data_IF_938868151339
#
_entry.id   IF_938868151339
#
_cell.length_a   1.000
_cell.length_b   1.000
_cell.length_c   1.000
_cell.angle_alpha   90.00
_cell.angle_beta   90.00
_cell.angle_gamma   90.00
#
_symmetry.space_group_name_H-M   'P 1'
#
loop_
_entity.id
_entity.type
_entity.pdbx_description
1 polymer ?
#
# COMPACT_ATOMS: atom_id res chain seq x y z
N UNK A 1 -9.25 25.04 -2.84
CA UNK A 1 -9.17 23.53 -2.40
C UNK A 1 -8.31 24.02 -0.92
N UNK A 2 -9.41 23.29 0.25
CA UNK A 2 -8.26 23.59 1.32
C UNK A 2 -6.99 22.96 2.28
N UNK A 3 -6.88 22.15 1.57
CA UNK A 3 -5.34 21.53 1.88
C UNK A 3 -4.18 22.04 0.81
N UNK A 4 -4.45 22.90 -0.35
CA UNK A 4 -3.14 22.99 -1.08
C UNK A 4 -2.38 23.63 -0.34
N UNK A 5 -2.08 24.27 1.01
CA UNK A 5 -0.94 24.85 1.29
C UNK A 5 -0.36 24.16 2.30
N UNK A 6 -0.65 22.98 2.51
CA UNK A 6 -0.42 21.96 4.10
C UNK A 6 -0.07 20.56 3.17
N UNK A 7 -0.12 20.30 1.93
CA UNK A 7 -0.04 18.98 1.54
C UNK A 7 0.72 19.11 0.16
N UNK A 8 1.31 18.56 -0.73
CA UNK A 8 1.99 18.20 -1.88
C UNK A 8 1.33 17.37 -3.17
N UNK A 9 0.18 16.30 -2.75
CA UNK A 9 -0.02 15.43 -3.45
C UNK A 9 -1.29 15.06 -3.05
N UNK A 10 -2.23 14.85 -4.24
CA UNK A 10 -3.65 14.29 -4.30
C UNK A 10 -3.88 13.18 -4.88
N UNK A 11 -3.80 12.15 -4.37
CA UNK A 11 -4.84 10.98 -4.86
C UNK A 11 -6.12 10.99 -5.71
N UNK A 12 -6.42 10.83 -6.61
CA UNK A 12 -7.90 10.98 -6.79
C UNK A 12 -8.34 9.38 -6.74
N UNK A 13 -8.87 9.35 -6.28
CA UNK A 13 -10.12 7.55 -5.79
C UNK A 13 -11.31 7.73 -5.85
N UNK A 14 -12.19 8.30 -7.02
CA UNK A 14 -13.64 8.65 -7.30
C UNK A 14 -13.76 7.36 -8.44
N UNK A 15 -14.75 6.55 -8.47
CA UNK A 15 -15.34 5.58 -9.48
C UNK A 15 -16.38 6.89 -10.45
N UNK A 16 -17.28 7.74 -10.23
CA UNK A 16 -18.18 8.64 -10.44
C UNK A 16 -16.87 9.33 -11.22
N UNK A 17 -15.65 10.03 -10.54
CA UNK A 17 -14.81 11.04 -11.40
C UNK A 17 -14.30 10.42 -12.24
N UNK A 18 -13.23 9.31 -12.17
CA UNK A 18 -12.51 8.38 -13.12
C UNK A 18 -13.21 7.78 -14.01
N UNK A 19 -14.53 7.43 -14.03
CA UNK A 19 -15.24 7.39 -15.20
C UNK A 19 -15.98 8.45 -16.14
N UNK A 20 -15.09 9.44 -16.42
CA UNK A 20 -15.74 10.47 -16.68
C UNK A 20 -14.87 11.98 -17.14
N UNK A 21 -13.99 11.62 -18.58
CA UNK A 21 -12.87 11.75 -18.81
C UNK A 21 -12.64 13.43 -18.47
N UNK A 22 -13.97 14.28 -18.83
CA UNK A 22 -13.97 15.93 -18.67
C UNK A 22 -13.63 16.30 -16.96
N UNK A 23 -14.20 15.40 -16.24
CA UNK A 23 -14.08 15.48 -14.65
C UNK A 23 -12.92 15.11 -14.12
N UNK A 24 -12.03 13.86 -14.45
CA UNK A 24 -10.87 13.55 -14.54
C UNK A 24 -10.03 14.41 -15.00
N UNK A 25 -9.77 15.46 -15.69
CA UNK A 25 -9.21 16.27 -16.55
C UNK A 25 -9.47 17.59 -15.52
N UNK A 26 -10.39 18.16 -15.29
CA UNK A 26 -10.88 19.27 -14.27
C UNK A 26 -10.30 19.43 -13.50
N UNK A 27 -10.42 18.23 -12.08
CA UNK A 27 -9.97 17.81 -11.17
C UNK A 27 -8.30 17.82 -11.21
N UNK A 28 -7.81 17.38 -12.10
CA UNK A 28 -6.50 16.71 -12.46
C UNK A 28 -5.52 18.15 -12.70
N UNK A 29 -6.48 19.06 -13.20
CA UNK A 29 -6.21 20.86 -13.20
C UNK A 29 -5.96 21.38 -12.38
N UNK A 30 -7.14 21.19 -11.57
CA UNK A 30 -7.61 22.11 -10.23
C UNK A 30 -6.32 21.82 -9.54
N UNK A 31 -5.80 20.42 -9.35
CA UNK A 31 -4.49 20.20 -8.36
C UNK A 31 -3.92 20.36 -8.90
N UNK A 32 -2.59 20.35 -10.28
CA UNK A 32 -2.16 20.78 -10.86
C UNK A 32 -1.66 22.31 -10.18
N UNK A 33 -2.93 22.95 -10.93
CA UNK A 33 -2.64 24.15 -10.63
C UNK A 33 -2.30 25.12 -9.15
N UNK A 34 -2.86 24.41 -8.37
CA UNK A 34 -2.98 24.43 -6.92
C UNK A 34 -0.91 23.90 -6.37
N UNK A 35 -0.33 23.24 -7.25
CA UNK A 35 1.10 22.83 -7.19
C UNK A 35 0.99 21.38 -6.79
N UNK A 36 -0.12 21.06 -6.91
CA UNK A 36 0.19 19.42 -5.93
C UNK A 36 0.93 18.57 -6.83
N UNK A 37 1.03 17.26 -6.86
CA UNK A 37 1.32 16.42 -7.40
C UNK A 37 0.21 15.30 -7.85
N UNK A 38 -0.15 14.69 -9.09
CA UNK A 38 -0.94 13.89 -8.76
C UNK A 38 -1.24 12.32 -9.09
N UNK A 39 -1.86 11.34 -8.77
CA UNK A 39 -2.13 9.78 -8.85
C UNK A 39 -3.31 9.82 -8.97
N UNK A 40 -3.87 9.09 -9.90
CA UNK A 40 -5.18 9.06 -10.27
C UNK A 40 -5.89 7.26 -10.39
N UNK A 41 -6.65 6.75 -9.72
CA UNK A 41 -7.23 5.61 -9.55
C UNK A 41 -7.83 5.41 -10.93
N UNK A 42 -7.24 4.10 -11.94
CA UNK A 42 -8.00 3.66 -12.37
C UNK A 42 -7.89 2.25 -12.47
N UNK A 43 -9.39 1.59 -11.52
CA UNK A 43 -9.59 0.37 -11.29
C UNK A 43 -9.03 -0.90 -12.22
N UNK A 44 -9.26 -0.44 -13.83
CA UNK A 44 -9.31 -1.62 -14.84
C UNK A 44 -9.11 -0.81 -15.55
N UNK A 45 -8.53 -1.39 -16.50
CA UNK A 45 -7.48 -0.74 -17.23
C UNK A 45 -7.55 -1.82 -19.02
N UNK A 46 -8.23 -3.29 -18.66
CA UNK A 46 -8.24 -4.11 -19.31
C UNK A 46 -9.51 -3.39 -20.89
N UNK A 47 -8.75 -3.18 -21.96
CA UNK A 47 -9.94 -2.76 -23.41
C UNK A 47 -10.92 -3.22 -23.32
N UNK A 48 -10.81 -4.66 -22.95
CA UNK A 48 -12.46 -5.28 -23.18
C UNK A 48 -13.38 -4.60 -22.22
N UNK A 49 -13.25 -4.59 -20.77
CA UNK A 49 -13.93 -4.11 -19.97
C UNK A 49 -14.23 -2.70 -20.11
N UNK A 50 -13.45 -2.16 -20.86
CA UNK A 50 -12.71 -0.39 -20.83
C UNK A 50 -14.21 -0.36 -22.26
N UNK A 51 -14.20 -0.99 -22.79
CA UNK A 51 -14.94 -0.69 -24.01
C UNK A 51 -16.67 -1.36 -23.59
N UNK A 52 -17.03 -2.42 -22.67
CA UNK A 52 -18.20 -2.62 -22.32
C UNK A 52 -18.86 -1.42 -21.51
N UNK A 53 -18.03 -0.82 -20.85
CA UNK A 53 -17.90 0.19 -20.28
C UNK A 53 -17.78 2.06 -20.79
N UNK A 54 -17.75 2.02 -21.79
CA UNK A 54 -16.99 3.29 -22.34
C UNK A 54 -16.19 4.00 -22.22
N UNK A 55 -15.41 3.19 -21.50
CA UNK A 55 -14.08 4.49 -20.50
C UNK A 55 -12.79 4.04 -21.29
N UNK A 56 -12.79 3.57 -22.83
CA UNK A 56 -11.52 3.40 -23.83
C UNK A 56 -10.62 4.88 -23.80
N UNK A 57 -11.30 5.81 -23.71
CA UNK A 57 -10.05 7.18 -23.37
C UNK A 57 -9.27 6.86 -22.57
N UNK A 58 -9.42 6.35 -21.43
CA UNK A 58 -8.65 6.02 -20.45
C UNK A 58 -7.18 5.33 -20.84
N UNK A 59 -7.12 4.68 -21.60
CA UNK A 59 -5.93 4.36 -22.57
C UNK A 59 -5.59 5.45 -23.36
N UNK A 60 -5.94 6.42 -24.43
CA UNK A 60 -5.19 7.26 -24.88
C UNK A 60 -4.53 8.48 -23.69
N UNK A 61 -5.67 8.37 -22.69
CA UNK A 61 -5.25 9.13 -21.45
C UNK A 61 -3.77 8.89 -20.72
N UNK A 62 -3.69 7.43 -20.34
CA UNK A 62 -2.02 7.50 -20.09
C UNK A 62 -1.06 8.25 -20.68
N UNK A 63 -1.16 8.05 -22.41
CA UNK A 63 -0.08 8.52 -23.12
C UNK A 63 -0.04 10.17 -23.00
N UNK A 64 -1.45 10.40 -22.76
CA UNK A 64 -1.51 12.14 -22.51
C UNK A 64 -1.43 12.53 -21.78
N UNK A 65 -1.57 12.14 -20.25
CA UNK A 65 -1.35 12.59 -18.98
C UNK A 65 0.08 13.18 -18.69
N UNK A 66 1.05 12.36 -18.89
CA UNK A 66 2.36 12.44 -18.74
C UNK A 66 3.17 13.43 -19.50
N UNK A 67 2.43 13.36 -20.97
CA UNK A 67 2.86 14.94 -21.60
C UNK A 67 2.14 16.32 -21.05
N UNK A 68 1.14 16.27 -20.74
CA UNK A 68 0.33 17.13 -20.32
C UNK A 68 0.82 17.53 -19.05
N UNK A 69 0.95 17.17 -18.26
CA UNK A 69 1.14 17.47 -16.46
C UNK A 69 2.03 17.43 -16.30
N UNK A 70 3.49 16.90 -17.34
CA UNK A 70 4.73 16.11 -16.77
C UNK A 70 5.11 15.71 -15.37
N UNK A 71 6.42 15.86 -14.89
CA UNK A 71 6.07 15.44 -13.29
C UNK A 71 5.31 15.53 -12.62
N UNK A 72 4.60 16.57 -12.51
CA UNK A 72 3.09 16.28 -11.90
C UNK A 72 2.21 15.07 -11.61
N UNK A 73 2.36 14.82 -12.70
CA UNK A 73 1.66 13.39 -12.89
C UNK A 73 2.66 12.41 -12.35
N UNK A 74 2.32 11.63 -11.39
CA UNK A 74 3.39 10.68 -10.75
C UNK A 74 2.85 9.11 -11.54
N UNK A 75 1.72 8.94 -11.69
CA UNK A 75 1.43 7.69 -11.68
C UNK A 75 -0.39 7.28 -11.71
N UNK A 76 -0.56 5.99 -11.91
CA UNK A 76 -1.98 5.27 -11.66
C UNK A 76 -1.66 4.40 -10.41
N UNK A 77 -3.15 4.76 -9.67
CA UNK A 77 -3.13 3.43 -8.63
C UNK A 77 -4.28 2.78 -9.30
N UNK A 78 -3.64 1.62 -9.54
CA UNK A 78 -4.03 0.43 -10.57
C UNK A 78 -4.70 -0.93 -9.42
N UNK A 79 -5.70 -1.15 -9.55
CA UNK A 79 -6.22 -1.96 -8.59
C UNK A 79 -5.75 -1.69 -6.87
N UNK A 80 -7.15 -2.58 -6.14
CA UNK A 80 -7.19 -1.72 -4.45
C UNK A 80 -6.96 -3.47 -3.87
N UNK A 81 -6.10 -3.32 -2.99
CA UNK A 81 -5.69 -4.30 -1.94
C UNK A 81 -5.81 -5.35 -2.89
N UNK A 82 -4.71 -5.85 -3.13
CA UNK A 82 -4.56 -6.96 -3.90
C UNK A 82 -4.16 -8.24 -3.84
N UNK A 83 -3.36 -8.36 -2.47
CA UNK A 83 -3.15 -9.27 -1.17
C UNK A 83 -4.40 -9.59 -0.19
N UNK A 84 -4.86 -8.22 0.20
CA UNK A 84 -5.96 -8.90 0.75
C UNK A 84 -7.20 -9.26 0.31
N UNK A 85 -7.71 -8.34 -1.01
CA UNK A 85 -8.42 -9.27 -2.31
C UNK A 85 -8.12 -10.74 -2.25
N UNK A 86 -7.23 -11.31 -2.40
CA UNK A 86 -6.42 -12.49 -2.58
C UNK A 86 -7.09 -13.57 -1.64
N UNK A 87 -6.39 -12.66 -0.09
CA UNK A 87 -6.83 -13.64 1.15
C UNK A 87 -8.01 -13.60 1.70
N UNK A 88 -9.03 -12.73 1.24
CA UNK A 88 -10.27 -12.46 2.40
C UNK A 88 -11.23 -12.55 1.78
N UNK A 89 -11.46 -12.27 0.09
CA UNK A 89 -12.03 -12.56 -1.19
C UNK A 89 -11.89 -13.80 -1.92
N UNK A 90 -13.18 -14.63 -2.27
CA UNK A 90 -12.92 -15.69 -3.34
C UNK A 90 -12.47 -14.96 -4.84
N UNK A 91 -11.61 -14.34 -4.90
CA UNK A 91 -11.46 -13.60 -6.26
C UNK A 91 -10.59 -14.75 -6.78
N UNK A 92 -9.45 -15.39 -6.25
CA UNK A 92 -8.18 -16.32 -6.87
C UNK A 92 -9.21 -17.90 -7.48
N UNK A 93 -10.22 -17.99 -7.32
CA UNK A 93 -10.95 -18.86 -7.72
C UNK A 93 -11.35 -18.79 -8.96
N UNK A 94 -11.67 -17.66 -9.61
CA UNK A 94 -11.27 -18.04 -11.41
C UNK A 94 -9.93 -18.33 -12.26
N UNK A 95 -9.06 -17.76 -11.60
CA UNK A 95 -7.38 -17.83 -12.02
C UNK A 95 -7.06 -18.81 -11.26
N UNK A 96 -6.76 -19.84 -10.49
CA UNK A 96 -6.42 -20.99 -9.92
C UNK A 96 -7.39 -21.73 -9.05
N UNK A 97 -7.20 -23.48 -9.19
CA UNK A 97 -8.01 -24.12 -9.04
C UNK A 97 -7.13 -24.94 -7.82
N UNK A 98 -7.03 -24.89 -6.62
CA UNK A 98 -6.24 -25.48 -5.89
C UNK A 98 -6.20 -27.39 -5.86
N UNK A 99 -5.67 -27.74 -5.67
CA UNK A 99 -6.16 -29.86 -5.83
C UNK A 99 -4.78 -29.93 -4.26
N UNK A 100 -5.17 -31.05 -4.04
CA UNK A 100 -4.03 -31.65 -2.66
C UNK A 100 -2.82 -31.95 -2.97
N UNK A 101 -2.07 -31.29 -4.49
CA UNK A 101 -0.91 -31.73 -4.51
C UNK A 101 -0.12 -30.16 -4.55
N UNK A 102 -1.66 -29.29 -4.44
CA UNK A 102 -0.94 -27.91 -4.49
C UNK A 102 0.05 -26.99 -3.23
N UNK A 103 1.33 -26.41 -4.25
CA UNK A 103 1.93 -25.98 -2.81
C UNK A 103 2.18 -24.69 -2.49
N UNK A 104 2.57 -24.16 -1.86
CA UNK A 104 3.28 -22.94 -1.60
C UNK A 104 3.35 -22.06 -2.17
N UNK A 105 4.39 -22.66 -3.36
CA UNK A 105 5.47 -22.13 -4.42
C UNK A 105 4.52 -22.15 -5.66
N UNK A 106 3.55 -22.75 -5.57
CA UNK A 106 2.31 -23.15 -6.91
C UNK A 106 1.51 -21.67 -7.18
N UNK A 107 0.98 -21.74 -5.59
CA UNK A 107 0.19 -20.16 -5.46
C UNK A 107 0.99 -18.73 -5.19
N UNK A 108 1.79 -19.44 -4.69
CA UNK A 108 3.09 -17.92 -4.90
C UNK A 108 2.90 -17.27 -6.38
N UNK A 109 3.51 -18.66 -7.55
CA UNK A 109 4.21 -18.64 -8.21
C UNK A 109 2.61 -17.37 -8.68
N UNK A 110 1.25 -18.48 -8.89
CA UNK A 110 0.24 -18.03 -9.41
C UNK A 110 -0.34 -16.12 -9.28
N UNK A 111 -0.10 -15.92 -7.91
CA UNK A 111 -0.10 -14.53 -7.80
C UNK A 111 0.41 -13.70 -8.11
N UNK A 112 1.97 -14.02 -8.26
CA UNK A 112 2.72 -12.66 -8.12
C UNK A 112 2.78 -12.82 -10.17
N UNK A 113 2.87 -13.82 -10.69
CA UNK A 113 2.66 -13.80 -12.41
C UNK A 113 1.32 -13.11 -13.10
N UNK A 114 0.31 -12.92 -11.81
CA UNK A 114 -0.77 -12.82 -12.22
C UNK A 114 -0.99 -11.05 -13.42
N UNK A 115 -0.26 -10.70 -12.88
CA UNK A 115 -0.01 -8.95 -13.85
C UNK A 115 0.67 -9.31 -15.34
N UNK A 116 1.22 -10.42 -15.41
CA UNK A 116 1.78 -10.36 -16.84
C UNK A 116 0.76 -10.76 -17.91
N UNK A 117 -0.74 -11.73 -17.19
CA UNK A 117 -1.78 -11.61 -18.25
C UNK A 117 -2.78 -10.81 -18.16
N UNK A 118 -2.42 -9.92 -17.22
CA UNK A 118 -3.56 -8.55 -17.52
C UNK A 118 -3.08 -7.55 -18.50
N UNK A 119 -3.85 -7.48 -19.53
CA UNK A 119 -4.24 -6.61 -20.70
C UNK A 119 -3.97 -4.92 -20.00
N UNK A 120 -4.57 -4.42 -18.96
CA UNK A 120 -4.61 -3.36 -18.83
C UNK A 120 -3.50 -3.26 -17.59
N UNK A 121 -2.79 -4.15 -17.28
CA UNK A 121 -1.39 -3.63 -16.26
C UNK A 121 -0.01 -3.67 -17.74
N UNK A 122 -0.30 -4.24 -18.72
CA UNK A 122 0.42 -4.43 -19.50
C UNK A 122 0.18 -2.82 -20.04
N UNK A 123 -0.86 -2.14 -20.50
CA UNK A 123 -0.98 -0.89 -20.98
C UNK A 123 -0.47 0.13 -19.65
N UNK A 124 -0.27 0.17 -18.59
CA UNK A 124 0.70 1.32 -17.33
C UNK A 124 2.40 0.81 -17.87
N UNK A 125 2.81 -0.35 -17.83
CA UNK A 125 4.28 -0.87 -18.47
C UNK A 125 4.30 0.04 -19.82
N UNK A 126 4.01 -0.09 -20.75
CA UNK A 126 4.12 0.09 -22.24
C UNK A 126 4.48 1.39 -22.42
N UNK A 127 3.26 2.10 -21.35
CA UNK A 127 3.44 3.54 -21.17
C UNK A 127 4.78 4.17 -20.40
N UNK A 128 5.32 3.24 -19.76
CA UNK A 128 6.27 3.66 -18.54
C UNK A 128 5.58 4.47 -17.51
N UNK A 129 4.64 3.96 -17.28
CA UNK A 129 3.13 4.67 -15.90
C UNK A 129 3.86 3.57 -14.73
N UNK A 130 4.15 4.69 -13.62
CA UNK A 130 4.50 4.15 -12.15
C UNK A 130 3.24 3.85 -11.57
N UNK A 131 3.15 2.45 -11.30
CA UNK A 131 2.11 1.64 -10.91
C UNK A 131 1.86 1.72 -9.22
N UNK A 132 1.22 1.99 -8.76
CA UNK A 132 0.69 2.41 -7.20
C UNK A 132 -0.70 1.50 -6.71
N UNK A 133 -0.56 1.30 -5.50
CA UNK A 133 -1.56 0.04 -5.18
C UNK A 133 -1.38 0.08 -3.80
N UNK A 134 -2.72 0.24 -2.66
CA UNK A 134 -2.04 -0.14 -1.01
C UNK A 134 -2.75 -1.65 -1.10
N UNK A 135 -2.50 -1.72 0.36
CA UNK A 135 -2.78 -3.19 0.62
C UNK A 135 -2.51 -3.46 2.59
N UNK A 136 -2.79 -4.17 2.88
CA UNK A 136 -2.71 -4.50 4.30
C UNK A 136 -2.31 -5.84 4.64
N UNK A 137 -1.69 -6.54 3.60
CA UNK A 137 -1.33 -7.94 3.57
C UNK A 137 0.01 -8.01 2.26
N UNK A 138 0.77 -9.15 2.44
CA UNK A 138 1.33 -10.07 1.57
C UNK A 138 2.07 -8.89 0.31
N UNK A 139 2.48 -7.84 1.21
CA UNK A 139 3.47 -6.52 0.36
C UNK A 139 4.69 -6.87 -0.38
N UNK A 140 5.26 -7.58 0.42
CA UNK A 140 6.50 -8.78 -0.70
C UNK A 140 6.55 -9.01 -1.87
N UNK A 141 4.92 -10.01 -1.96
CA UNK A 141 4.35 -10.68 -3.26
C UNK A 141 3.77 -9.46 -3.77
N UNK A 142 3.01 -8.23 -3.72
CA UNK A 142 2.70 -7.52 -4.46
C UNK A 142 3.87 -6.64 -5.40
N UNK A 143 4.58 -6.20 -5.08
CA UNK A 143 6.29 -6.24 -5.68
C UNK A 143 6.30 -6.59 -6.72
N UNK A 144 6.73 -8.47 -6.15
CA UNK A 144 6.92 -9.20 -7.37
C UNK A 144 5.89 -9.21 -8.17
N UNK A 145 4.68 -8.81 -8.13
CA UNK A 145 3.66 -9.14 -9.25
C UNK A 145 4.04 -8.19 -10.35
N UNK A 146 4.66 -7.10 -9.28
CA UNK A 146 5.03 -5.67 -10.19
C UNK A 146 4.99 -4.43 -9.87
N UNK A 147 4.51 -4.04 -8.69
CA UNK A 147 3.78 -3.13 -8.57
C UNK A 147 5.26 -1.94 -7.91
N UNK A 148 5.45 -0.83 -8.22
CA UNK A 148 6.32 -0.01 -8.49
C UNK A 148 6.26 0.81 -6.46
N UNK A 149 5.05 1.34 -5.91
CA UNK A 149 5.30 1.34 -5.51
C UNK A 149 3.57 1.40 -4.42
N UNK A 150 3.74 0.97 -2.61
CA UNK A 150 2.49 -0.09 -2.12
C UNK A 150 2.58 1.29 -0.98
N UNK A 151 0.73 1.88 -0.72
CA UNK A 151 1.13 2.56 0.20
C UNK A 151 0.28 1.34 1.83
N UNK A 152 1.03 1.25 2.80
CA UNK A 152 0.33 0.14 3.73
C UNK A 152 -0.32 0.90 4.54
N UNK A 153 -1.44 -0.42 5.13
CA UNK A 153 -2.84 0.29 5.57
C UNK A 153 -2.21 0.91 7.26
N UNK A 154 -2.76 2.08 7.42
CA UNK A 154 -2.82 2.70 8.72
C UNK A 154 -4.24 2.71 9.46
N UNK A 155 -4.64 1.45 10.04
CA UNK A 155 -5.77 1.51 10.36
C UNK A 155 -6.38 0.22 10.93
N UNK A 156 -8.17 0.22 10.87
CA UNK A 156 -8.37 -0.61 11.57
C UNK A 156 -7.52 -1.70 12.98
N UNK A 157 -7.82 -2.44 13.48
CA UNK A 157 -6.69 -3.58 14.34
C UNK A 157 -5.60 -3.89 14.04
N UNK A 158 -4.86 -2.99 13.16
CA UNK A 158 -3.28 -3.65 12.29
C UNK A 158 -2.39 -2.67 13.29
N UNK A 159 -1.20 -3.26 13.39
CA UNK A 159 0.00 -3.01 14.41
C UNK A 159 0.80 -1.67 13.33
N UNK A 160 0.81 -0.58 13.27
CA UNK A 160 1.37 -0.06 12.04
C UNK A 160 3.41 -0.11 12.21
N UNK A 161 3.75 -0.69 13.31
CA UNK A 161 5.27 -0.93 13.39
C UNK A 161 5.39 -2.40 12.51
N UNK A 162 4.28 -3.12 12.65
CA UNK A 162 4.43 -4.45 12.02
C UNK A 162 4.06 -4.20 10.36
N UNK A 163 2.89 -3.83 10.00
CA UNK A 163 3.37 -2.76 8.57
C UNK A 163 4.16 -2.41 7.94
N UNK A 164 4.46 -1.20 8.58
CA UNK A 164 5.80 -0.69 7.99
C UNK A 164 7.15 -1.43 8.14
N UNK A 165 7.20 -2.40 9.10
CA UNK A 165 8.38 -3.17 9.09
C UNK A 165 8.39 -4.32 7.51
N UNK A 166 7.03 -4.78 7.58
CA UNK A 166 6.45 -5.09 6.07
C UNK A 166 6.82 -5.05 4.72
N UNK A 167 5.94 -4.03 5.00
CA UNK A 167 6.53 -3.19 3.55
C UNK A 167 7.82 -2.27 3.50
N UNK A 168 8.41 -1.23 4.07
CA UNK A 168 9.78 -1.14 3.99
C UNK A 168 10.53 -1.91 4.27
N UNK A 169 10.59 -3.00 4.47
CA UNK A 169 11.31 -4.51 4.20
C UNK A 169 11.52 -4.78 2.82
N UNK A 170 10.60 -5.07 2.29
CA UNK A 170 10.07 -5.62 0.60
C UNK A 170 10.51 -4.60 0.03
N UNK A 171 10.44 -3.25 0.40
CA UNK A 171 10.77 -1.83 -0.90
C UNK A 171 12.17 -2.33 -0.91
N UNK A 172 12.63 -2.41 0.30
CA UNK A 172 14.34 -1.82 0.52
C UNK A 172 15.16 -2.87 -0.25
N UNK A 173 14.96 -4.53 -0.27
CA UNK A 173 15.36 -5.43 -0.36
C UNK A 173 14.90 -5.72 -2.04
N UNK A 174 13.69 -4.99 -3.07
CA UNK A 174 13.51 -5.24 -3.79
C UNK A 174 13.44 -3.98 -4.68
N UNK A 175 14.26 -2.96 -4.22
CA UNK A 175 14.58 -1.54 -4.51
C UNK A 175 13.79 -1.05 -5.25
N UNK A 176 12.16 -1.28 -4.26
CA UNK A 176 11.19 -0.26 -4.71
C UNK A 176 10.77 1.22 -3.45
N UNK A 177 9.72 1.93 -3.93
CA UNK A 177 9.17 3.13 -2.96
C UNK A 177 8.02 2.23 -1.82
N UNK A 178 7.82 3.11 -1.11
CA UNK A 178 7.08 2.39 -0.03
C UNK A 178 5.90 3.92 0.54
N UNK A 179 4.39 4.07 0.98
CA UNK A 179 4.11 4.80 1.95
C UNK A 179 3.15 4.24 2.77
N UNK A 180 2.44 5.16 3.44
CA UNK A 180 1.57 4.39 3.96
C UNK A 180 0.40 5.13 3.78
N UNK A 181 -1.15 4.67 4.13
CA UNK A 181 -2.45 5.26 4.07
C UNK A 181 -3.27 4.56 4.91
N UNK A 182 -3.35 5.74 5.28
CA UNK A 182 -3.92 6.26 6.57
C UNK A 182 -5.87 6.24 6.50
N UNK A 183 -6.04 4.78 6.70
CA UNK A 183 -7.66 4.46 6.43
C UNK A 183 -8.58 4.18 7.58
N UNK A 184 -9.64 3.72 7.71
CA UNK A 184 -10.97 4.34 8.66
C UNK A 184 -10.41 2.72 10.07
N UNK A 185 -10.44 2.95 11.09
CA UNK A 185 -10.32 2.59 12.17
C UNK A 185 -11.76 1.52 12.46
N UNK A 186 -12.94 1.95 12.54
CA UNK A 186 -14.06 1.98 12.24
C UNK A 186 -14.97 2.05 11.34
N UNK A 187 -16.36 0.97 11.49
CA UNK A 187 -16.82 0.97 10.28
C UNK A 187 -18.24 1.83 10.50
N UNK A 188 -18.03 2.67 11.45
CA UNK A 188 -18.97 3.91 11.94
C UNK A 188 -18.53 5.09 12.20
N UNK A 189 -19.26 6.64 12.53
CA UNK A 189 -18.34 7.29 13.08
C UNK A 189 -17.66 7.43 14.38
N UNK A 190 -16.70 7.72 14.88
CA UNK A 190 -15.96 8.56 13.52
C UNK A 190 -15.08 8.24 12.58
N UNK A 191 -15.18 7.03 12.25
CA UNK A 191 -14.32 6.16 10.99
C UNK A 191 -13.33 6.22 11.27
N UNK A 192 -12.31 7.47 10.93
CA UNK A 192 -10.94 7.63 11.46
C UNK A 192 -10.82 7.69 12.79
N UNK A 193 -9.31 7.39 13.42
CA UNK A 193 -8.83 7.53 14.53
C UNK A 193 -8.54 8.65 15.27
N UNK A 194 -8.04 9.01 16.44
CA UNK A 194 -8.17 10.82 17.04
C UNK A 194 -7.08 11.46 16.04
N UNK A 195 -7.64 12.42 15.72
CA UNK A 195 -6.38 13.44 15.35
C UNK A 195 -5.06 13.33 15.55
N UNK A 196 -4.76 13.09 16.70
CA UNK A 196 -3.30 12.86 17.56
C UNK A 196 -2.83 12.15 17.25
N UNK A 197 -3.79 10.58 17.13
CA UNK A 197 -3.37 9.24 16.62
C UNK A 197 -2.99 9.47 15.13
N UNK A 198 -3.69 10.13 14.28
CA UNK A 198 -3.20 9.97 12.70
C UNK A 198 -2.28 11.21 12.79
N UNK A 199 -1.90 12.08 13.68
CA UNK A 199 -0.55 12.80 13.43
C UNK A 199 0.11 12.01 13.91
N UNK A 200 0.32 10.71 15.16
CA UNK A 200 1.53 10.06 15.26
C UNK A 200 1.83 9.12 13.76
N UNK A 201 0.37 8.70 13.54
CA UNK A 201 0.84 7.66 12.17
C UNK A 201 1.78 8.29 11.31
N UNK A 202 1.29 9.50 10.55
CA UNK A 202 1.53 10.24 9.52
C UNK A 202 3.62 10.17 10.28
N UNK A 203 3.66 10.62 11.33
CA UNK A 203 4.69 11.27 11.90
C UNK A 203 6.12 10.06 11.43
N UNK A 204 5.61 8.87 12.65
CA UNK A 204 5.90 7.67 12.68
C UNK A 204 6.37 6.59 11.42
N UNK A 205 5.35 7.08 9.97
CA UNK A 205 5.51 6.85 8.99
C UNK A 205 6.69 7.45 8.34
N UNK A 206 6.65 8.85 8.66
CA UNK A 206 7.83 9.64 7.93
C UNK A 206 9.40 9.49 8.46
N UNK A 207 9.31 9.15 9.99
CA UNK A 207 10.80 8.87 10.34
C UNK A 207 10.94 7.28 9.42
N UNK A 208 9.78 6.79 9.42
CA UNK A 208 10.37 5.75 8.94
C UNK A 208 11.00 5.27 7.58
N UNK A 209 11.11 6.69 7.08
CA UNK A 209 11.10 6.78 5.51
C UNK A 209 10.01 6.64 4.70
N UNK A 210 9.06 6.40 4.90
CA UNK A 210 7.89 6.40 3.87
C UNK A 210 8.06 7.73 2.86
N UNK A 211 8.13 7.64 1.69
CA UNK A 211 7.59 7.90 0.07
C UNK A 211 6.79 9.21 0.52
N UNK A 212 5.65 8.37 0.62
CA UNK A 212 4.11 8.80 0.65
C UNK A 212 3.62 8.79 2.02
N UNK A 213 2.76 9.82 2.39
CA UNK A 213 1.58 9.59 3.72
C UNK A 213 0.96 9.88 3.42
N UNK A 214 -0.17 9.17 3.20
CA UNK A 214 -1.84 10.24 2.65
C UNK A 214 -2.52 9.55 3.94
N UNK A 215 -3.79 10.10 3.75
CA UNK A 215 -4.94 9.96 4.11
C UNK A 215 -6.05 9.76 3.12
N UNK A 216 -6.58 8.47 3.60
CA UNK A 216 -7.74 8.10 2.86
C UNK A 216 -9.55 9.13 3.48
N UNK A 217 -9.60 9.33 2.76
CA UNK A 217 -10.72 10.81 2.85
C UNK A 217 -12.27 10.43 2.21
N UNK A 218 -12.92 9.57 2.54
CA UNK A 218 -14.13 9.15 1.70
C UNK A 218 -15.60 9.63 2.20
N UNK A 219 -16.45 10.14 1.54
CA UNK A 219 -17.44 10.83 1.93
C UNK A 219 -18.64 9.96 1.95
N UNK A 220 -18.95 9.89 3.49
CA UNK A 220 -19.86 9.38 3.88
C UNK A 220 -21.28 10.24 3.73
N UNK A 221 -22.34 8.98 3.32
CA UNK A 221 -24.03 9.40 3.43
C UNK A 221 -24.80 8.96 4.08
N UNK A 222 -25.74 9.36 5.19
CA UNK A 222 -26.34 10.58 4.49
C UNK A 222 -25.83 12.17 5.11
N UNK A 223 -25.36 12.21 6.09
CA UNK A 223 -25.02 12.85 6.83
C UNK A 223 -23.70 14.03 7.06
N UNK A 224 -23.40 14.05 5.49
CA UNK A 224 -23.16 15.43 4.96
C UNK A 224 -21.56 16.12 5.57
N UNK A 225 -20.54 15.65 5.92
CA UNK A 225 -19.60 16.11 6.18
C UNK A 225 -18.69 16.80 5.03
N UNK A 226 -19.10 17.81 4.43
CA UNK A 226 -18.99 18.40 3.16
C UNK A 226 -17.19 17.88 2.58
N UNK A 227 -16.28 17.41 3.89
CA UNK A 227 -15.12 17.09 3.43
C UNK A 227 -14.72 15.52 3.83
N UNK A 228 -15.88 14.78 3.45
CA UNK A 228 -16.05 13.26 4.02
C UNK A 228 -15.25 13.07 5.05
N UNK A 229 -14.90 12.26 5.81
CA UNK A 229 -14.69 11.84 6.88
C UNK A 229 -13.83 12.52 8.03
N UNK A 230 -12.69 13.39 7.57
CA UNK A 230 -11.65 14.02 8.47
C UNK A 230 -13.16 14.66 8.76
N UNK A 231 -12.57 15.20 10.51
CA UNK A 231 -13.04 16.36 11.05
C UNK A 231 -12.11 17.37 10.91
N UNK A 232 -12.61 18.73 11.54
CA UNK A 232 -11.46 19.80 11.52
C UNK A 232 -10.51 19.78 11.83
N UNK A 233 -10.31 19.10 13.27
CA UNK A 233 -9.25 18.94 13.62
C UNK A 233 -8.19 17.84 12.83
N UNK A 234 -8.69 17.18 12.52
CA UNK A 234 -7.74 16.28 11.55
C UNK A 234 -7.04 16.70 10.21
N UNK A 235 -7.92 18.27 9.90
CA UNK A 235 -7.48 18.76 8.80
C UNK A 235 -6.30 20.04 9.56
N UNK A 236 -6.33 20.07 10.91
CA UNK A 236 -5.40 20.69 11.63
C UNK A 236 -4.11 20.09 12.14
N UNK A 237 -4.50 18.81 12.20
CA UNK A 237 -3.57 17.68 12.79
C UNK A 237 -2.21 17.49 10.90
N UNK A 238 -3.30 17.11 9.77
CA UNK A 238 -2.03 17.55 9.08
C UNK A 238 -1.60 18.48 8.43
N UNK A 239 -2.06 20.12 8.90
CA UNK A 239 -1.43 20.98 9.02
C UNK A 239 -0.01 20.89 9.63
N UNK A 240 -0.63 20.78 10.95
CA UNK A 240 0.67 20.82 12.23
C UNK A 240 1.69 19.64 11.47
N UNK A 241 1.27 18.55 11.39
CA UNK A 241 2.39 17.52 10.72
C UNK A 241 3.73 18.02 9.44
N UNK A 242 2.36 18.75 8.13
CA UNK A 242 3.48 19.11 7.18
C UNK A 242 3.91 20.96 7.78
N UNK A 243 3.76 21.65 8.81
CA UNK A 243 4.45 22.45 9.11
C UNK A 243 6.04 22.00 10.21
N UNK A 244 5.71 20.88 10.69
CA UNK A 244 6.92 20.08 11.31
C UNK A 244 7.43 19.67 10.09
N UNK A 245 7.20 18.87 9.54
CA UNK A 245 8.76 18.14 8.68
C UNK A 245 8.89 19.14 7.71
N UNK A 246 8.63 20.18 7.33
CA UNK A 246 9.39 21.21 6.24
C UNK A 246 10.53 22.19 7.43
N UNK A 247 10.04 22.43 8.62
CA UNK A 247 10.70 22.81 9.38
C UNK A 247 12.18 21.70 9.67
N UNK A 248 11.81 20.63 9.76
CA UNK A 248 12.12 18.92 10.30
C UNK A 248 12.85 18.26 9.44
N UNK A 249 12.93 18.81 8.12
CA UNK A 249 13.14 17.36 6.74
C UNK A 249 14.38 16.80 6.99
N UNK A 250 15.51 16.56 8.54
CA UNK A 250 16.31 15.53 8.17
C UNK A 250 16.05 14.57 9.07
N UNK A 251 14.56 14.87 9.74
CA UNK A 251 13.95 13.56 10.19
C UNK A 251 13.14 12.68 9.25
N UNK A 252 13.26 13.23 7.72
CA UNK A 252 12.54 12.30 6.82
C UNK A 252 13.68 10.84 6.72
N UNK A 253 13.34 9.39 7.37
CA UNK A 253 14.01 8.18 7.33
C UNK A 253 14.86 8.09 8.19
N UNK A 254 15.02 9.07 9.64
CA UNK A 254 16.04 8.73 10.97
C UNK A 254 15.82 8.00 11.41
N UNK A 255 14.86 7.05 11.62
CA UNK A 255 14.37 5.59 12.16
C UNK A 255 15.06 4.71 10.91
N UNK A 256 15.98 4.04 10.81
CA UNK A 256 16.53 2.95 10.41
C UNK A 256 16.38 1.58 10.79
N UNK A 257 15.98 0.54 10.00
CA UNK A 257 15.81 -0.34 10.84
C UNK A 257 17.23 -1.29 11.16
N UNK A 258 17.40 -1.45 12.10
CA UNK A 258 18.49 -2.30 12.91
C UNK A 258 18.64 -3.83 12.92
N UNK A 259 17.36 -4.65 12.85
CA UNK A 259 16.77 -6.02 12.98
C UNK A 259 15.83 -6.35 11.95
N UNK A 260 16.17 -7.60 11.02
CA UNK A 260 15.28 -7.60 10.42
C UNK A 260 14.78 -9.65 10.58
N UNK A 261 13.67 -9.60 10.31
CA UNK A 261 13.14 -11.08 10.50
C UNK A 261 12.63 -11.74 9.45
N UNK A 262 13.29 -12.79 8.87
CA UNK A 262 13.32 -13.51 7.82
C UNK A 262 12.51 -14.66 7.68
N UNK A 263 11.47 -14.50 6.87
CA UNK A 263 10.55 -15.43 6.55
C UNK A 263 10.75 -16.67 6.00
N UNK A 264 9.72 -17.40 5.86
CA UNK A 264 10.33 -18.84 4.80
C UNK A 264 9.88 -18.28 3.46
N UNK A 265 10.30 -18.52 2.24
CA UNK A 265 10.30 -18.48 0.95
C UNK A 265 8.59 -18.70 0.50
N UNK A 266 8.12 -18.07 -0.02
CA UNK A 266 6.61 -18.16 -0.74
C UNK A 266 5.70 -18.45 0.60
N UNK A 267 5.84 -18.01 1.66
CA UNK A 267 5.27 -18.53 2.71
C UNK A 267 4.44 -16.98 2.86
N UNK A 268 3.14 -17.07 2.22
CA UNK A 268 2.07 -16.14 1.75
C UNK A 268 1.19 -15.80 3.24
N UNK A 269 1.19 -15.88 4.35
CA UNK A 269 0.90 -15.86 5.30
C UNK A 269 -0.14 -14.33 5.83
N UNK A 270 -0.74 -14.18 6.16
CA UNK A 270 -1.68 -12.60 6.14
C UNK A 270 -0.49 -11.86 7.32
N UNK A 271 -0.49 -12.73 8.58
CA UNK A 271 0.62 -12.06 9.23
C UNK A 271 -0.44 -11.22 10.49
N UNK A 272 -1.99 -11.01 10.53
CA UNK A 272 -2.24 -9.91 11.27
C UNK A 272 -3.02 -10.61 12.49
N UNK A 273 -3.32 -12.00 12.39
CA UNK A 273 -3.61 -12.62 13.90
C UNK A 273 -2.50 -13.76 13.82
N UNK A 274 -2.60 -14.57 14.59
CA UNK A 274 -2.08 -16.32 14.63
C UNK A 274 -3.20 -17.07 14.09
N UNK A 275 -4.15 -16.63 13.93
CA UNK A 275 -5.29 -17.78 13.07
C UNK A 275 -5.27 -17.72 11.37
N UNK A 276 -4.51 -16.37 10.90
CA UNK A 276 -4.47 -15.82 9.89
C UNK A 276 -4.44 -17.13 8.84
N UNK A 277 -5.05 -16.98 7.65
CA UNK A 277 -5.04 -18.26 6.54
C UNK A 277 -3.64 -18.18 5.95
N UNK A 278 -2.71 -19.08 4.97
CA UNK A 278 -1.87 -18.92 4.14
C UNK A 278 -2.27 -19.25 2.98
N UNK A 279 -2.51 -17.80 2.01
CA UNK A 279 -2.50 -17.92 0.98
C UNK A 279 -3.98 -18.37 0.28
N UNK A 280 -5.08 -17.81 1.17
CA UNK A 280 -6.54 -18.61 1.32
C UNK A 280 -7.04 -19.84 1.22
N UNK A 281 -5.85 -20.73 1.12
CA UNK A 281 -6.17 -22.12 0.94
C UNK A 281 -6.05 -22.87 2.32
N UNK A 282 -4.90 -22.57 2.78
CA UNK A 282 -4.50 -23.28 4.45
C UNK A 282 -4.40 -22.71 5.40
N UNK A 283 -5.20 -23.18 6.50
CA UNK A 283 -5.35 -22.61 8.00
C UNK A 283 -4.02 -22.63 8.26
N UNK A 284 -3.85 -21.64 9.38
CA UNK A 284 -2.37 -21.63 10.12
C UNK A 284 -1.42 -22.55 10.31
N UNK A 285 -0.37 -23.22 10.21
CA UNK A 285 0.28 -24.46 10.68
C UNK A 285 1.05 -23.60 11.88
N UNK A 286 2.34 -24.94 12.03
CA UNK A 286 3.27 -24.72 13.14
C UNK A 286 4.22 -23.19 13.05
N UNK A 287 4.49 -23.26 12.04
CA UNK A 287 5.42 -22.32 11.71
C UNK A 287 4.82 -21.01 11.54
N UNK A 288 3.36 -20.33 11.26
CA UNK A 288 2.77 -19.31 11.52
C UNK A 288 2.41 -19.11 12.88
N UNK A 289 2.39 -20.04 13.60
CA UNK A 289 2.62 -20.67 15.63
C UNK A 289 3.69 -19.52 15.96
N UNK A 290 4.89 -20.51 15.59
CA UNK A 290 6.52 -19.71 15.61
C UNK A 290 6.84 -18.26 15.18
N UNK A 291 6.62 -17.99 13.70
CA UNK A 291 6.17 -16.94 13.31
C UNK A 291 5.78 -15.64 14.31
N UNK A 292 4.70 -16.03 14.60
CA UNK A 292 3.91 -14.87 15.49
C UNK A 292 4.70 -14.41 16.56
N UNK A 293 5.35 -15.90 17.78
CA UNK A 293 5.39 -15.64 18.77
C UNK A 293 6.96 -14.68 18.47
N UNK A 294 7.78 -15.31 17.51
CA UNK A 294 9.05 -14.31 17.29
C UNK A 294 8.88 -13.10 17.24
N UNK A 295 7.68 -12.44 16.05
CA UNK A 295 7.36 -11.67 15.62
C UNK A 295 6.82 -10.41 17.01
N UNK A 296 6.20 -10.79 17.95
CA UNK A 296 5.72 -9.87 18.91
C UNK A 296 7.08 -9.78 19.77
N UNK A 297 8.08 -10.63 19.88
CA UNK A 297 8.85 -10.39 20.62
C UNK A 297 10.00 -9.34 20.08
N UNK A 298 10.34 -9.86 18.76
CA UNK A 298 10.79 -8.30 17.79
C UNK A 298 10.06 -7.05 17.91
N UNK A 299 8.73 -7.36 17.42
CA UNK A 299 8.21 -5.49 17.55
C UNK A 299 8.08 -5.25 19.20
N UNK A 300 8.27 -5.94 19.97
CA UNK A 300 8.24 -5.69 21.26
C UNK A 300 9.75 -4.83 21.98
N UNK A 301 10.95 -5.85 21.13
CA UNK A 301 12.16 -4.98 21.33
C UNK A 301 12.79 -4.02 20.68
N UNK A 302 12.21 -3.87 19.43
CA UNK A 302 12.82 -2.91 18.36
C UNK A 302 11.50 -1.95 17.61
N UNK A 303 10.62 -2.10 17.86
CA UNK A 303 9.42 -1.57 17.08
C UNK A 303 9.78 -0.92 15.70
N UNK A 304 9.63 0.13 15.19
CA UNK A 304 10.06 0.44 14.10
C UNK A 304 11.65 0.26 13.71
N UNK A 305 12.57 -0.06 14.52
CA UNK A 305 13.97 -0.45 14.29
C UNK A 305 13.72 -2.00 13.75
N UNK A 306 12.54 -2.69 13.07
CA UNK A 306 12.32 -4.03 12.87
C UNK A 306 12.12 -3.91 11.30
N UNK A 307 12.65 -4.60 10.11
CA UNK A 307 12.36 -4.71 9.31
C UNK A 307 11.59 -6.50 9.04
N UNK A 308 10.81 -7.19 8.06
CA UNK A 308 10.30 -8.30 7.69
C UNK A 308 10.59 -8.50 6.30
N UNK A 309 11.11 -9.71 6.62
CA UNK A 309 11.45 -10.26 4.57
C UNK A 309 11.45 -11.31 4.79
N UNK A 310 11.24 -12.03 3.52
CA UNK A 310 11.43 -13.19 3.10
C UNK A 310 12.66 -13.67 2.53
N UNK A 311 12.84 -15.12 2.93
CA UNK A 311 14.15 -15.66 2.37
C UNK A 311 14.23 -15.83 0.81
N UNK A 312 14.42 -15.23 -0.01
CA UNK A 312 14.24 -14.97 -1.39
C UNK A 312 15.46 -14.93 -2.03
N UNK A 313 16.34 -15.96 -2.80
CA UNK A 313 17.41 -16.25 -2.99
C UNK A 313 17.65 -15.09 -4.66
N UNK A 314 16.40 -14.21 -5.01
CA UNK A 314 16.49 -13.31 -5.61
C UNK A 314 16.86 -11.51 -5.07
N UNK A 315 16.19 -11.95 -4.13
CA UNK A 315 16.86 -10.46 -3.11
C UNK A 315 17.21 -10.67 -1.37
N UNK A 316 18.57 -11.37 -1.58
CA UNK A 316 19.74 -11.79 -0.35
C UNK A 316 19.21 -10.77 0.45
N UNK A 317 19.05 -11.09 1.92
CA UNK A 317 19.35 -10.27 2.94
C UNK A 317 20.67 -10.11 2.83
N UNK A 318 21.72 -8.98 2.63
CA UNK A 318 22.87 -8.36 2.51
C UNK A 318 22.77 -7.24 3.40
N UNK A 319 24.01 -7.43 4.35
CA UNK A 319 24.88 -6.67 5.69
C UNK A 319 24.44 -5.20 6.05
N UNK A 320 23.07 -4.94 5.95
CA UNK A 320 22.94 -3.58 6.67
C UNK A 320 22.22 -3.49 7.83
N UNK A 321 21.68 -4.76 8.36
CA UNK A 321 21.20 -4.98 9.34
C UNK A 321 22.12 -5.51 10.59
N UNK A 322 22.12 -5.24 11.67
CA UNK A 322 23.14 -5.00 13.07
C UNK A 322 22.58 -6.84 13.69
N UNK A 323 21.22 -6.92 13.39
CA UNK A 323 20.85 -8.43 13.57
C UNK A 323 19.98 -9.31 12.28
N UNK A 324 20.60 -10.40 12.18
CA UNK A 324 19.52 -11.34 11.70
C UNK A 324 18.76 -12.42 11.56
N UNK A 325 17.50 -12.20 11.86
CA UNK A 325 16.81 -13.52 13.03
C UNK A 325 16.14 -14.18 11.43
N UNK A 326 16.03 -15.57 11.70
CA UNK A 326 14.84 -16.17 10.99
C UNK A 326 13.82 -17.25 12.05
N UNK A 327 12.99 -17.30 11.04
CA UNK A 327 11.56 -17.23 11.62
C UNK A 327 11.88 -18.60 12.51
N UNK A 328 12.64 -19.91 12.54
CA UNK A 328 13.01 -20.57 12.92
C UNK A 328 13.70 -20.94 14.38
N UNK A 329 14.31 -19.72 14.51
CA UNK A 329 15.35 -19.18 15.93
C UNK A 329 14.24 -19.36 16.89
N UNK A 330 15.23 -19.53 18.11
CA UNK A 330 14.90 -18.87 19.31
C UNK A 330 15.51 -17.87 19.90
N UNK A 331 14.62 -16.94 19.91
CA UNK A 331 14.84 -15.94 20.72
C UNK A 331 15.18 -15.83 22.04
N UNK A 332 16.15 -15.32 22.72
CA UNK A 332 17.04 -15.56 24.09
C UNK A 332 16.87 -13.92 24.68
#
# INVERSE_FOLDING_TARGET
>A
MRVKDYTNLFVLQSGPVSENETATNEICDYAVDAGLDIIVYFGDLQPKILLDKDLLWRLSWLSTAKQYWGDKFLGVYYYDEPGGNWLDYDRWSTLFEATSNTTYDDVAKVYTECTQYDEGYQQLEDNSITVFTSDYVLYWFDYLMGYDVIFAHAGWDHTLEQDIALVRGAANLQNKSWGTIITWKYNHPPYLDTPENVYEQMWTSYEAGANYVIIFNYPTYPEGNQYGVMTDEHFDALESFWNDIVKNPVVHGSVKAEAVLVLPQNYGWGMRNPEDNIWAFWEPDEKSEQIWTILQQLLTQYGTHLDIVYDDPAFPVTGNYQQIYYWNQTIT
#
